data_IF_752380138433
#
_entry.id   IF_752380138433
#
_cell.length_a   1.000
_cell.length_b   1.000
_cell.length_c   1.000
_cell.angle_alpha   90.00
_cell.angle_beta   90.00
_cell.angle_gamma   90.00
#
_symmetry.space_group_name_H-M   'P 1'
#
loop_
_entity.id
_entity.type
_entity.pdbx_description
1 polymer ?
#
# COMPACT_ATOMS: atom_id res chain seq x y z
N UNK A 1 -7.89 -35.61 -19.18
CA UNK A 1 -8.06 -35.00 -17.89
C UNK A 1 -7.28 -34.16 -18.72
N UNK A 2 -8.36 -32.77 -18.56
CA UNK A 2 -8.53 -31.68 -18.74
C UNK A 2 -8.13 -30.95 -16.86
N UNK A 3 -7.09 -30.43 -17.04
CA UNK A 3 -6.23 -29.66 -15.63
C UNK A 3 -7.04 -28.55 -15.94
N UNK A 4 -8.25 -28.62 -15.05
CA UNK A 4 -9.14 -27.07 -14.90
C UNK A 4 -8.12 -25.94 -14.33
N UNK A 5 -7.35 -25.82 -14.88
CA UNK A 5 -6.74 -24.64 -14.56
C UNK A 5 -6.92 -23.31 -13.88
N UNK A 6 -7.61 -23.08 -12.29
CA UNK A 6 -8.00 -21.92 -11.49
C UNK A 6 -7.11 -20.91 -12.78
N UNK A 7 -7.94 -19.69 -12.88
CA UNK A 7 -7.06 -18.66 -13.25
C UNK A 7 -6.22 -18.03 -12.84
N UNK A 8 -5.36 -17.34 -12.81
CA UNK A 8 -4.28 -16.57 -11.94
C UNK A 8 -4.79 -15.36 -11.44
N UNK A 9 -3.90 -14.86 -10.71
CA UNK A 9 -3.97 -13.65 -10.14
C UNK A 9 -3.20 -12.86 -8.82
N UNK A 10 -3.10 -11.80 -8.55
CA UNK A 10 -2.43 -11.29 -7.95
C UNK A 10 -2.76 -10.86 -6.90
N UNK A 11 -1.92 -10.90 -5.75
CA UNK A 11 -2.05 -10.93 -3.82
C UNK A 11 -1.10 -9.56 -3.97
N UNK A 12 -1.58 -8.33 -3.62
CA UNK A 12 -0.82 -7.21 -3.65
C UNK A 12 -0.78 -6.46 -2.14
N UNK A 13 0.57 -6.80 -1.30
CA UNK A 13 0.37 -6.34 -0.17
C UNK A 13 1.18 -4.96 -0.22
N UNK A 14 0.40 -4.01 0.51
CA UNK A 14 1.55 -2.63 0.65
C UNK A 14 1.42 -2.34 1.70
N UNK A 15 1.85 -1.27 2.40
CA UNK A 15 1.88 -1.17 4.34
C UNK A 15 2.90 -0.76 4.24
N UNK A 16 3.70 0.41 5.09
CA UNK A 16 4.40 1.11 5.69
C UNK A 16 5.46 0.05 5.97
N UNK A 17 7.08 -0.16 5.99
CA UNK A 17 8.16 -0.66 6.61
C UNK A 17 7.57 -1.06 7.75
N UNK A 18 8.46 -2.55 7.80
CA UNK A 18 7.86 -3.23 9.34
C UNK A 18 6.71 -3.64 9.41
N UNK A 19 5.62 -3.39 8.30
CA UNK A 19 4.37 -3.57 9.03
C UNK A 19 4.24 -5.20 8.78
N UNK A 20 4.98 -6.10 8.19
CA UNK A 20 4.76 -7.12 8.53
C UNK A 20 4.27 -7.98 6.56
N UNK A 21 4.65 -7.46 5.97
CA UNK A 21 4.53 -7.24 4.34
C UNK A 21 4.98 -8.90 4.37
N UNK A 22 6.36 -8.98 4.25
CA UNK A 22 7.17 -10.15 3.54
C UNK A 22 6.80 -11.76 4.25
N UNK A 23 6.74 -10.99 5.59
CA UNK A 23 5.83 -12.06 6.48
C UNK A 23 4.84 -13.15 5.90
N UNK A 24 3.95 -11.93 5.82
CA UNK A 24 2.70 -12.56 4.98
C UNK A 24 2.96 -13.09 3.70
N UNK A 25 3.60 -12.17 3.13
CA UNK A 25 3.74 -12.95 1.81
C UNK A 25 4.54 -14.12 1.35
N UNK A 26 5.30 -14.45 2.85
CA UNK A 26 6.57 -15.49 2.32
C UNK A 26 5.30 -16.87 2.47
N UNK A 27 4.23 -16.82 3.19
CA UNK A 27 3.60 -17.59 4.52
C UNK A 27 2.60 -17.55 3.22
N UNK A 28 1.92 -16.81 2.39
CA UNK A 28 0.48 -16.90 1.48
C UNK A 28 1.73 -17.54 0.07
N UNK A 29 2.97 -16.93 -0.24
CA UNK A 29 3.24 -17.76 -1.30
C UNK A 29 3.49 -19.26 -1.48
N UNK A 30 3.88 -19.70 0.04
CA UNK A 30 4.16 -20.93 0.76
C UNK A 30 3.03 -21.79 0.81
N UNK A 31 2.15 -21.63 0.92
CA UNK A 31 0.85 -22.44 1.35
C UNK A 31 0.26 -23.00 -0.05
N UNK A 32 0.31 -21.36 -0.55
CA UNK A 32 -0.56 -21.71 -1.87
C UNK A 32 0.43 -22.59 -3.05
N UNK A 33 1.40 -22.69 -2.92
CA UNK A 33 2.32 -23.41 -3.42
C UNK A 33 2.56 -24.90 -3.14
N UNK A 34 1.96 -25.54 -1.52
CA UNK A 34 1.90 -26.26 -1.01
C UNK A 34 0.35 -27.01 -1.56
N UNK A 35 -0.39 -26.22 -1.75
CA UNK A 35 -1.57 -26.67 -2.69
C UNK A 35 -1.82 -26.81 -4.10
N UNK A 36 -0.39 -26.56 -4.32
CA UNK A 36 -0.53 -27.15 -5.90
C UNK A 36 -0.91 -25.57 -6.88
N UNK A 37 -0.75 -24.55 -6.35
CA UNK A 37 -0.55 -23.41 -7.41
C UNK A 37 0.27 -22.74 -7.58
N UNK A 38 0.41 -22.57 -8.96
CA UNK A 38 1.87 -22.17 -9.54
C UNK A 38 2.35 -21.13 -8.94
N UNK A 39 3.04 -20.56 -7.95
CA UNK A 39 3.18 -19.45 -7.25
C UNK A 39 4.43 -18.53 -7.18
N UNK A 40 4.60 -17.59 -7.36
CA UNK A 40 5.74 -16.44 -7.47
C UNK A 40 5.95 -15.44 -6.05
N UNK A 41 6.47 -15.49 -5.78
CA UNK A 41 6.82 -14.19 -4.46
C UNK A 41 7.55 -13.25 -5.13
N UNK A 42 7.37 -11.90 -4.69
CA UNK A 42 7.89 -10.77 -5.29
C UNK A 42 7.93 -9.79 -4.21
N UNK A 43 9.15 -9.96 -3.46
CA UNK A 43 9.27 -9.28 -1.88
C UNK A 43 10.72 -7.83 -2.73
N UNK A 44 10.29 -6.84 -2.04
CA UNK A 44 11.08 -5.77 -2.51
C UNK A 44 11.78 -5.79 -1.27
N UNK A 45 11.96 -6.35 -0.33
CA UNK A 45 12.95 -6.61 0.37
C UNK A 45 13.82 -8.06 0.64
N UNK A 46 13.23 -8.80 -0.13
CA UNK A 46 13.63 -10.09 -0.35
C UNK A 46 14.42 -10.73 -1.82
N UNK A 47 13.63 -11.78 -2.36
CA UNK A 47 14.10 -12.21 -3.77
C UNK A 47 14.10 -11.40 -4.96
N UNK A 48 13.05 -10.30 -4.89
CA UNK A 48 12.81 -9.81 -6.18
C UNK A 48 13.86 -8.41 -5.52
N UNK A 49 14.45 -8.37 -4.85
CA UNK A 49 15.54 -7.08 -5.01
C UNK A 49 16.19 -6.36 -5.82
N UNK A 50 16.56 -7.35 -6.93
CA UNK A 50 16.97 -7.20 -8.17
C UNK A 50 15.99 -6.13 -9.01
N UNK A 51 14.80 -6.17 -9.00
CA UNK A 51 13.81 -5.54 -9.61
C UNK A 51 13.87 -3.64 -9.28
N UNK A 52 14.32 -3.61 -8.26
CA UNK A 52 14.50 -2.71 -7.60
C UNK A 52 16.00 -1.67 -7.56
N UNK A 53 16.83 -2.01 -8.29
CA UNK A 53 18.22 -1.81 -8.44
C UNK A 53 18.22 -0.81 -9.19
N UNK A 54 19.23 0.40 -8.59
CA UNK A 54 19.02 1.72 -9.60
C UNK A 54 17.99 2.93 -9.42
N UNK A 55 17.11 2.48 -8.64
CA UNK A 55 15.85 3.17 -8.31
C UNK A 55 16.27 3.77 -6.38
N UNK A 56 15.85 5.10 -6.52
CA UNK A 56 15.94 5.82 -5.30
C UNK A 56 14.62 5.81 -4.53
N UNK A 57 14.52 6.61 -3.39
CA UNK A 57 13.42 7.14 -3.12
C UNK A 57 12.19 8.25 -3.75
N UNK A 58 12.21 8.72 -4.92
CA UNK A 58 11.46 9.74 -5.44
C UNK A 58 9.95 8.65 -5.61
N UNK A 59 9.26 10.09 -5.75
CA UNK A 59 7.82 9.50 -6.18
C UNK A 59 7.66 8.81 -7.32
N UNK A 60 8.57 8.80 -8.80
CA UNK A 60 9.01 8.26 -9.75
C UNK A 60 9.75 6.88 -9.39
N UNK A 61 10.85 6.36 -8.01
CA UNK A 61 11.06 5.73 -8.46
C UNK A 61 10.26 4.44 -7.80
N UNK A 62 9.00 5.05 -7.17
CA UNK A 62 8.31 4.47 -6.18
C UNK A 62 6.80 4.03 -7.55
N UNK A 63 7.20 4.67 -8.23
CA UNK A 63 5.68 4.07 -9.33
C UNK A 63 6.76 3.26 -10.28
N UNK A 64 8.18 3.64 -10.56
CA UNK A 64 8.95 2.37 -11.22
C UNK A 64 8.97 1.18 -10.53
N UNK A 65 9.11 1.27 -9.13
CA UNK A 65 8.83 -0.18 -8.17
C UNK A 65 8.02 -0.90 -8.81
N UNK A 66 6.26 -0.33 -8.52
CA UNK A 66 4.85 -0.84 -9.06
C UNK A 66 5.02 -1.04 -9.85
N UNK A 67 5.33 -0.69 -11.45
CA UNK A 67 5.37 -0.92 -13.03
C UNK A 67 6.46 -1.88 -13.17
N UNK A 68 7.66 -2.24 -12.20
CA UNK A 68 8.19 -3.37 -12.60
C UNK A 68 7.83 -4.86 -12.01
N UNK A 69 7.05 -5.01 -10.74
CA UNK A 69 6.15 -5.88 -10.47
C UNK A 69 5.23 -6.33 -10.57
N UNK A 70 4.68 -5.36 -11.25
CA UNK A 70 3.14 -5.52 -11.54
C UNK A 70 3.54 -6.02 -13.11
N UNK A 71 4.19 -5.36 -13.90
CA UNK A 71 4.78 -6.33 -14.99
C UNK A 71 5.00 -8.15 -14.99
N UNK A 72 6.09 -8.21 -14.05
CA UNK A 72 5.92 -9.46 -13.70
C UNK A 72 4.84 -10.50 -12.89
N UNK A 73 4.72 -9.55 -12.19
CA UNK A 73 3.20 -10.28 -11.63
C UNK A 73 1.50 -10.61 -12.46
N UNK A 74 1.78 -9.48 -13.55
CA UNK A 74 0.58 -9.72 -14.52
C UNK A 74 1.15 -10.84 -15.63
N UNK A 75 2.31 -10.87 -15.93
CA UNK A 75 3.19 -12.07 -16.60
C UNK A 75 2.47 -13.41 -15.90
N UNK A 76 2.65 -13.59 -14.66
CA UNK A 76 2.98 -15.15 -13.61
C UNK A 76 1.29 -15.16 -13.40
N UNK A 77 0.19 -13.89 -13.65
CA UNK A 77 -0.95 -14.27 -13.40
C UNK A 77 -1.71 -15.04 -14.80
N UNK A 78 -1.13 -14.11 -15.81
CA UNK A 78 -1.48 -14.85 -17.29
C UNK A 78 -1.50 -16.06 -17.52
N UNK A 79 -0.31 -16.69 -17.33
CA UNK A 79 -0.17 -17.79 -17.20
C UNK A 79 -0.46 -18.97 -16.09
N UNK A 80 -1.39 -18.25 -16.03
CA UNK A 80 -2.39 -19.32 -14.58
C UNK A 80 -1.51 -19.12 -13.24
N UNK A 81 -0.64 -18.61 -12.67
CA UNK A 81 0.09 -18.59 -11.74
C UNK A 81 -0.72 -17.63 -10.94
N UNK A 82 -0.07 -17.33 -9.50
CA UNK A 82 -0.38 -16.41 -8.64
C UNK A 82 0.90 -15.53 -7.97
N UNK A 83 0.77 -14.68 -8.17
CA UNK A 83 1.87 -13.71 -7.60
C UNK A 83 1.36 -12.81 -6.94
N UNK A 84 2.31 -13.03 -5.58
CA UNK A 84 1.94 -12.75 -4.32
C UNK A 84 3.16 -11.74 -4.13
N UNK A 85 2.79 -10.44 -3.74
CA UNK A 85 3.59 -9.11 -4.35
C UNK A 85 4.10 -8.30 -2.95
N UNK A 86 5.28 -7.94 -2.33
CA UNK A 86 5.42 -7.25 -0.79
C UNK A 86 5.86 -6.23 -1.51
N UNK A 87 4.98 -5.08 -1.34
CA UNK A 87 6.02 -3.85 -1.90
C UNK A 87 5.80 -2.70 -0.60
N UNK A 88 6.47 -1.69 -1.00
CA UNK A 88 5.97 -0.07 0.23
C UNK A 88 4.63 0.37 -0.62
N UNK A 89 4.85 0.48 -2.10
CA UNK A 89 4.11 1.31 -2.68
C UNK A 89 3.60 2.59 -2.29
N UNK A 90 3.94 3.15 -1.78
CA UNK A 90 3.49 4.62 -0.96
C UNK A 90 2.45 5.36 -1.82
N UNK A 91 2.26 5.45 -2.75
CA UNK A 91 1.63 6.57 -3.61
C UNK A 91 0.27 5.70 -4.22
N UNK A 92 -1.11 6.13 -4.04
CA UNK A 92 -2.57 5.39 -4.48
C UNK A 92 -2.11 5.93 -6.17
N UNK A 93 -1.88 6.56 -7.14
CA UNK A 93 -2.09 6.74 -8.23
C UNK A 93 -1.16 5.64 -9.05
N UNK A 94 0.07 5.22 -8.63
CA UNK A 94 0.98 4.00 -8.78
C UNK A 94 -0.27 2.70 -8.69
N UNK A 95 -0.44 2.45 -7.46
CA UNK A 95 -1.28 1.37 -7.47
C UNK A 95 -2.68 1.43 -7.91
N UNK A 96 -3.32 2.05 -7.83
CA UNK A 96 -4.70 2.53 -9.15
C UNK A 96 -4.27 2.33 -10.30
N UNK A 97 -2.77 2.42 -10.97
CA UNK A 97 -2.69 2.69 -12.43
C UNK A 97 -2.62 0.96 -12.84
N UNK A 98 -1.53 0.31 -11.66
CA UNK A 98 -1.61 -1.21 -11.60
C UNK A 98 -3.22 -2.35 -11.40
N UNK A 99 -4.15 -1.74 -10.84
CA UNK A 99 -4.93 -2.16 -10.44
C UNK A 99 -6.24 -2.15 -11.70
N UNK A 100 -6.25 -1.02 -12.42
CA UNK A 100 -6.85 -0.94 -14.25
C UNK A 100 -5.92 -1.94 -15.02
N UNK A 101 -5.01 -1.78 -14.86
CA UNK A 101 -4.09 -3.13 -15.99
C UNK A 101 -4.41 -4.55 -15.42
N UNK A 102 -4.77 -4.62 -14.34
CA UNK A 102 -4.73 -6.14 -14.04
C UNK A 102 -5.93 -6.89 -13.66
N UNK A 103 -6.16 -8.05 -14.16
CA UNK A 103 -7.67 -8.50 -14.54
C UNK A 103 -8.33 -8.91 -13.17
N UNK A 104 -7.17 -9.54 -12.91
CA UNK A 104 -7.54 -10.52 -10.91
C UNK A 104 -6.82 -9.94 -10.26
N UNK A 105 -6.75 -8.37 -9.26
CA UNK A 105 -6.19 -8.36 -8.22
C UNK A 105 -6.65 -8.13 -7.16
N UNK A 106 -5.91 -8.38 -6.09
CA UNK A 106 -6.23 -8.21 -4.54
C UNK A 106 -5.66 -7.47 -3.90
N UNK A 107 -5.83 -6.30 -3.29
CA UNK A 107 -4.83 -5.36 -2.64
C UNK A 107 -4.96 -5.52 -1.03
N UNK A 108 -4.10 -5.77 -0.83
CA UNK A 108 -4.11 -6.03 0.71
C UNK A 108 -3.55 -4.97 1.90
N UNK A 109 -3.77 -4.36 2.57
CA UNK A 109 -3.53 -3.10 2.90
C UNK A 109 -2.92 -3.25 4.63
N UNK A 110 -1.50 -3.73 5.09
CA UNK A 110 -0.78 -4.60 5.94
C UNK A 110 -0.60 -3.47 6.87
N UNK A 111 -1.37 -2.92 7.70
CA UNK A 111 -1.42 -1.60 8.43
C UNK A 111 -0.69 -2.26 9.64
N UNK A 112 -0.32 -1.15 10.08
CA UNK A 112 0.35 -1.26 11.75
C UNK A 112 0.75 0.29 12.31
N UNK A 113 0.18 0.23 13.63
CA UNK A 113 0.58 1.92 14.28
C UNK A 113 2.17 2.48 14.62
N UNK A 114 2.22 3.20 14.15
CA UNK A 114 4.04 3.70 14.48
C UNK A 114 4.80 3.10 15.76
N UNK A 115 3.70 3.44 16.65
CA UNK A 115 4.05 2.49 18.09
C UNK A 115 4.77 0.92 17.89
N UNK A 116 3.89 0.29 16.76
CA UNK A 116 4.09 -1.17 16.82
C UNK A 116 5.23 -1.37 15.33
N UNK A 117 5.68 0.00 14.56
CA UNK A 117 6.49 -0.34 13.74
C UNK A 117 7.92 0.30 14.05
N UNK A 118 7.75 0.99 15.96
CA UNK A 118 8.84 1.63 16.52
C UNK A 118 9.40 0.19 17.19
N UNK A 119 8.73 -0.86 17.43
CA UNK A 119 8.45 -2.04 18.44
C UNK A 119 9.79 -3.28 17.71
N UNK A 120 8.68 -2.99 16.25
CA UNK A 120 9.50 -4.08 15.22
C UNK A 120 10.69 -3.78 14.59
N UNK A 121 11.27 -2.56 15.10
CA UNK A 121 12.45 -1.47 14.16
C UNK A 121 13.30 -2.26 14.21
N UNK A 122 13.98 -3.07 15.58
CA UNK A 122 15.13 -3.71 15.55
C UNK A 122 16.42 -2.80 15.84
N UNK A 123 17.77 -3.56 15.25
CA UNK A 123 18.95 -3.08 15.30
C UNK A 123 18.93 -1.90 14.18
N UNK A 124 17.98 -2.02 13.20
CA UNK A 124 18.14 -0.97 12.17
C UNK A 124 17.45 0.09 12.51
N UNK A 125 16.75 0.42 13.71
CA UNK A 125 16.26 1.81 14.26
C UNK A 125 16.07 2.58 12.82
N UNK A 126 15.27 2.23 11.84
CA UNK A 126 14.85 2.87 10.47
C UNK A 126 13.78 4.15 11.07
N UNK A 127 12.67 3.92 11.81
CA UNK A 127 12.20 4.84 12.12
C UNK A 127 12.04 5.93 13.79
N UNK A 128 13.23 4.99 14.36
CA UNK A 128 13.94 5.95 15.30
C UNK A 128 14.78 6.79 14.65
N UNK A 129 15.78 6.37 13.75
CA UNK A 129 16.54 7.35 13.07
C UNK A 129 15.63 8.21 11.95
N UNK A 130 14.91 7.97 11.90
CA UNK A 130 13.90 8.65 10.42
C UNK A 130 13.32 9.87 11.87
N UNK A 131 12.69 10.03 12.77
CA UNK A 131 12.38 10.61 13.65
C UNK A 131 12.90 11.67 13.89
N UNK A 132 14.55 10.99 14.37
CA UNK A 132 15.66 11.96 14.97
C UNK A 132 16.26 12.97 13.81
N UNK A 133 15.71 13.04 12.42
CA UNK A 133 16.06 13.63 11.29
C UNK A 133 17.43 12.54 10.61
N UNK A 134 17.72 11.67 11.30
CA UNK A 134 19.57 11.22 10.81
C UNK A 134 19.18 10.50 10.00
N UNK A 135 17.85 9.75 9.20
CA UNK A 135 17.53 9.21 8.06
C UNK A 135 16.73 10.19 7.40
N UNK A 136 16.77 10.19 5.84
CA UNK A 136 15.69 10.83 4.99
C UNK A 136 15.10 9.39 4.12
N UNK A 137 14.00 9.70 3.63
CA UNK A 137 13.52 8.99 2.67
C UNK A 137 12.29 7.99 3.37
N UNK A 138 11.91 8.10 4.37
CA UNK A 138 11.11 6.83 5.37
C UNK A 138 9.61 7.47 5.71
N UNK A 139 8.80 6.47 4.16
CA UNK A 139 7.66 6.49 4.50
C UNK A 139 7.33 6.56 6.05
N UNK A 140 5.70 7.20 5.93
CA UNK A 140 5.48 7.97 7.37
C UNK A 140 6.07 8.58 8.37
N UNK A 141 6.96 8.76 7.46
CA UNK A 141 7.72 10.33 8.53
C UNK A 141 8.30 11.64 8.00
N UNK A 142 8.84 11.37 6.99
CA UNK A 142 9.23 12.30 5.69
C UNK A 142 8.66 12.42 4.73
N UNK A 143 8.57 11.03 4.11
CA UNK A 143 7.70 10.30 2.99
C UNK A 143 6.47 10.43 2.94
N UNK A 144 5.33 10.84 2.37
CA UNK A 144 4.20 10.26 2.48
C UNK A 144 3.81 9.09 2.00
N UNK A 145 3.19 8.15 3.01
CA UNK A 145 2.18 6.86 2.83
C UNK A 145 0.65 7.04 2.69
N UNK A 146 0.36 6.75 0.99
CA UNK A 146 -1.16 7.15 1.15
C UNK A 146 -1.89 5.55 1.04
N UNK A 147 -2.79 5.83 2.04
CA UNK A 147 -3.46 4.04 2.64
C UNK A 147 -4.34 4.10 0.94
N UNK A 148 -4.47 2.71 0.69
CA UNK A 148 -5.60 2.47 -0.13
C UNK A 148 -6.85 3.23 0.12
N UNK A 149 -7.97 3.48 -0.67
CA UNK A 149 -9.27 3.71 -0.77
C UNK A 149 -9.92 2.82 -0.92
N UNK A 150 -9.16 2.07 -1.55
CA UNK A 150 -10.55 0.58 -2.10
C UNK A 150 -9.71 -0.71 -1.62
N UNK A 151 -9.00 -1.27 -0.70
CA UNK A 151 -8.14 -2.07 -0.33
C UNK A 151 -9.43 -3.46 -0.40
N UNK A 152 -8.93 -4.30 -1.19
CA UNK A 152 -10.27 -5.90 -0.86
C UNK A 152 -9.96 -5.92 0.53
N UNK A 153 -8.69 -6.15 1.32
CA UNK A 153 -8.61 -6.32 2.80
C UNK A 153 -8.00 -5.12 3.38
N UNK A 154 -7.89 -5.09 4.61
CA UNK A 154 -7.23 -3.86 5.43
C UNK A 154 -7.04 -5.32 6.74
N UNK A 155 -5.50 -5.00 6.78
CA UNK A 155 -5.15 -5.99 7.88
C UNK A 155 -4.42 -5.35 9.19
N UNK A 156 -5.07 -5.10 10.32
CA UNK A 156 -4.76 -4.33 11.43
C UNK A 156 -3.71 -5.75 11.46
N UNK A 157 -2.37 -5.32 11.72
CA UNK A 157 -1.08 -6.38 12.35
C UNK A 157 -0.92 -6.52 13.79
N UNK A 158 -1.49 -5.09 14.83
CA UNK A 158 -0.74 -5.05 15.94
C UNK A 158 -1.64 -5.93 16.94
N UNK A 159 -0.23 -6.33 17.59
CA UNK A 159 -0.40 -7.91 18.30
C UNK A 159 -1.50 -9.02 18.31
N UNK A 160 -1.75 -9.16 16.64
CA UNK A 160 -2.20 -10.02 15.59
C UNK A 160 -1.31 -11.21 15.28
N UNK A 161 -1.75 -12.50 15.60
CA UNK A 161 -0.80 -13.78 15.60
C UNK A 161 -1.08 -13.67 13.76
N UNK A 162 -0.09 -13.71 13.21
CA UNK A 162 0.00 -14.73 11.50
C UNK A 162 -0.71 -15.25 11.40
N UNK A 163 -1.12 -16.54 11.91
CA UNK A 163 -2.41 -16.94 11.31
C UNK A 163 -3.42 -16.53 11.29
N UNK A 164 -3.95 -15.96 12.06
CA UNK A 164 -5.48 -15.17 12.11
C UNK A 164 -5.54 -13.90 10.51
N UNK A 165 -3.81 -13.35 10.58
CA UNK A 165 -4.22 -12.37 9.40
C UNK A 165 -3.84 -13.28 8.09
N UNK A 166 -3.40 -15.08 8.19
CA UNK A 166 -3.51 -14.92 6.85
C UNK A 166 -5.27 -16.44 6.58
N UNK A 167 -5.50 -15.93 7.47
CA UNK A 167 -6.98 -17.14 7.59
C UNK A 167 -8.06 -15.58 7.23
N UNK A 168 -7.90 -14.57 7.61
CA UNK A 168 -8.41 -13.30 6.84
C UNK A 168 -8.36 -13.18 5.66
N UNK A 169 -6.57 -13.60 5.18
CA UNK A 169 -6.35 -12.91 3.76
C UNK A 169 -7.17 -14.36 2.60
N UNK A 170 -7.26 -15.39 3.15
CA UNK A 170 -7.48 -16.22 2.29
C UNK A 170 -9.21 -16.70 2.23
N UNK A 171 -10.16 -16.15 3.71
CA UNK A 171 -10.80 -15.69 3.43
C UNK A 171 -11.78 -14.73 2.61
N UNK A 172 -11.05 -13.86 2.37
CA UNK A 172 -11.43 -12.47 1.07
C UNK A 172 -10.93 -13.30 -0.10
N UNK A 173 -10.06 -14.30 -0.17
CA UNK A 173 -10.16 -14.64 -1.18
C UNK A 173 -11.02 -15.59 -1.77
N UNK A 174 -11.43 -16.27 -1.12
CA UNK A 174 -12.89 -16.97 -0.89
C UNK A 174 -14.16 -16.21 -1.86
N UNK A 175 -14.13 -14.89 -0.81
CA UNK A 175 -15.39 -14.03 -0.50
C UNK A 175 -15.50 -13.28 -2.00
N UNK A 176 -14.07 -12.91 -2.81
CA UNK A 176 -13.71 -12.52 -4.03
C UNK A 176 -13.45 -13.49 -5.56
N UNK A 177 -13.79 -15.05 -4.96
CA UNK A 177 -13.99 -15.80 -5.75
C UNK A 177 -12.50 -16.31 -6.77
N UNK A 178 -11.88 -15.64 -5.74
CA UNK A 178 -10.01 -16.06 -6.18
C UNK A 178 -10.01 -17.65 -6.23
N UNK A 179 -10.26 -18.50 -4.97
CA UNK A 179 -10.40 -19.61 -4.34
C UNK A 179 -11.36 -20.37 -4.23
N UNK A 180 -11.16 -21.60 -4.00
CA UNK A 180 -12.97 -22.41 -3.61
C UNK A 180 -12.50 -22.68 -2.13
N UNK A 181 -14.17 -23.00 -1.36
CA UNK A 181 -13.54 -23.40 -0.06
C UNK A 181 -13.38 -24.58 0.04
N UNK A 182 -12.90 -25.26 -0.86
CA UNK A 182 -12.22 -26.59 -1.08
C UNK A 182 -10.89 -26.25 -0.52
N UNK A 183 -10.29 -25.61 -1.48
CA UNK A 183 -8.95 -24.69 -1.50
C UNK A 183 -8.56 -24.38 -0.34
N UNK A 184 -9.38 -23.57 0.00
CA UNK A 184 -9.46 -22.54 1.48
C UNK A 184 -9.57 -23.62 2.73
N UNK A 185 -9.60 -24.88 3.14
CA UNK A 185 -9.50 -25.63 3.95
C UNK A 185 -8.20 -26.52 3.91
N UNK A 186 -7.58 -26.69 3.08
CA UNK A 186 -6.55 -27.08 2.57
C UNK A 186 -5.28 -25.75 3.06
N UNK A 187 -5.60 -24.73 2.71
CA UNK A 187 -4.53 -23.55 2.91
C UNK A 187 -4.53 -22.95 4.41
N UNK A 188 -5.63 -23.17 5.21
CA UNK A 188 -5.80 -23.21 6.65
C UNK A 188 -6.11 -24.19 7.77
N UNK A 189 -5.54 -25.33 6.95
CA UNK A 189 -5.30 -26.74 7.75
C UNK A 189 -6.78 -27.08 8.53
N UNK A 190 -7.76 -27.29 7.51
CA UNK A 190 -8.88 -28.31 7.55
C UNK A 190 -10.23 -26.70 8.53
N UNK A 191 -10.21 -25.70 8.16
CA UNK A 191 -10.85 -24.30 8.52
C UNK A 191 -11.70 -24.36 7.60
N UNK A 192 -13.39 -24.18 8.10
CA UNK A 192 -14.62 -23.91 7.15
C UNK A 192 -14.36 -22.47 6.65
N UNK A 193 -14.74 -21.80 5.73
CA UNK A 193 -14.88 -20.10 5.28
C UNK A 193 -15.83 -19.80 5.83
N UNK A 194 -15.92 -18.52 6.18
CA UNK A 194 -17.22 -17.95 7.11
C UNK A 194 -18.29 -17.66 5.83
N UNK A 195 -18.96 -17.34 5.81
CA UNK A 195 -20.28 -17.23 4.77
C UNK A 195 -20.31 -15.97 4.93
N UNK A 196 -20.12 -14.88 3.91
CA UNK A 196 -19.92 -13.65 3.91
C UNK A 196 -21.44 -13.18 4.39
N UNK A 197 -21.13 -12.53 5.47
CA UNK A 197 -22.42 -11.97 6.30
C UNK A 197 -22.84 -10.81 5.80
N UNK A 198 -24.18 -10.61 5.14
CA UNK A 198 -25.19 -9.64 3.96
C UNK A 198 -24.78 -8.60 5.11
N UNK A 199 -24.21 -7.46 4.36
CA UNK A 199 -24.03 -6.22 4.40
C UNK A 199 -25.03 -5.41 5.06
N UNK A 200 -24.21 -5.45 6.38
CA UNK A 200 -25.19 -4.97 7.64
C UNK A 200 -25.50 -2.97 7.27
N UNK A 201 -26.23 -2.84 6.61
CA UNK A 201 -27.26 -1.55 6.61
C UNK A 201 -27.18 -1.19 7.69
N UNK A 202 -25.99 -0.24 8.08
CA UNK A 202 -25.99 1.03 9.90
C UNK A 202 -24.79 1.68 9.16
N UNK A 203 -23.99 2.49 8.14
CA UNK A 203 -23.81 3.74 8.15
C UNK A 203 -24.57 4.48 8.76
N UNK A 204 -23.97 4.78 9.79
CA UNK A 204 -24.36 5.97 10.94
C UNK A 204 -24.70 6.92 10.04
N UNK A 205 -25.94 8.03 9.96
CA UNK A 205 -26.00 9.01 9.85
C UNK A 205 -24.98 10.49 10.42
N UNK A 206 -24.19 10.73 9.80
CA UNK A 206 -24.40 11.74 10.47
C UNK A 206 -24.80 13.05 10.90
N UNK A 207 -25.33 13.49 12.63
CA UNK A 207 -26.05 14.07 13.33
C UNK A 207 -26.14 15.47 12.78
N UNK A 208 -27.19 15.82 12.03
CA UNK A 208 -27.26 17.18 11.88
C UNK A 208 -28.10 18.04 13.18
N UNK A 209 -27.04 19.38 13.68
CA UNK A 209 -27.75 20.16 14.79
C UNK A 209 -27.06 20.69 15.56
N UNK A 210 -27.03 21.94 15.37
CA UNK A 210 -26.99 23.12 16.22
C UNK A 210 -27.08 24.32 15.49
N UNK A 211 -27.69 24.87 15.43
CA UNK A 211 -28.03 26.38 15.23
C UNK A 211 -27.74 27.15 15.77
N UNK A 212 -26.99 28.73 15.72
CA UNK A 212 -27.36 29.83 16.45
C UNK A 212 -26.51 30.47 17.26
N UNK A 213 -25.23 31.30 16.48
CA UNK A 213 -25.32 32.58 17.57
C UNK A 213 -24.83 33.32 16.52
N UNK A 214 -26.01 34.51 16.73
CA UNK A 214 -25.84 35.87 16.01
C UNK A 214 -24.86 36.47 15.69
N UNK A 215 -24.83 37.28 14.42
CA UNK A 215 -23.80 38.05 14.79
C UNK A 215 -24.06 39.62 15.42
N UNK A 216 -23.01 40.46 15.35
CA UNK A 216 -23.56 42.07 15.56
C UNK A 216 -21.61 42.23 14.71
N UNK A 217 -22.04 43.39 13.98
CA UNK A 217 -20.79 44.25 13.11
C UNK A 217 -19.91 45.00 13.79
N UNK A 218 -18.65 45.49 12.67
CA UNK A 218 -17.94 46.73 13.14
C UNK A 218 -16.63 47.01 13.50
N UNK A 219 -15.68 47.25 12.44
CA UNK A 219 -15.52 48.63 11.90
C UNK A 219 -14.29 48.55 10.76
N UNK A 220 -14.50 49.31 9.61
CA UNK A 220 -14.21 50.16 8.46
C UNK A 220 -12.88 50.53 9.01
N UNK A 221 -11.89 50.37 8.43
CA UNK A 221 -10.67 51.25 8.39
C UNK A 221 -10.34 51.05 6.88
N UNK A 222 -10.57 51.94 6.35
CA UNK A 222 -10.03 52.49 4.55
C UNK A 222 -8.49 52.75 4.43
N UNK A 223 -7.58 53.15 3.23
CA UNK A 223 -6.65 52.59 3.48
C UNK A 223 -5.45 53.49 2.60
N UNK A 224 -4.68 53.63 3.12
CA UNK A 224 -3.30 54.51 2.64
C UNK A 224 -2.25 53.76 1.42
N UNK A 225 -2.68 54.83 0.19
CA UNK A 225 -2.03 54.91 -0.75
C UNK A 225 -0.30 55.11 -0.90
N UNK A 226 0.43 54.63 -2.00
CA UNK A 226 1.78 55.23 -2.81
C UNK A 226 2.69 55.17 -1.90
N UNK A 227 3.75 54.73 -2.90
CA UNK A 227 5.10 55.16 -3.58
C UNK A 227 5.21 54.52 -4.74
N UNK A 228 5.80 54.97 -5.95
CA UNK A 228 6.21 54.49 -6.98
C UNK A 228 8.11 54.80 -6.34
N UNK A 229 8.90 53.73 -6.85
CA UNK A 229 10.16 54.39 -8.08
C UNK A 229 10.94 53.16 -8.06
N UNK A 230 11.26 53.18 -9.85
CA UNK A 230 11.51 52.54 -10.70
C UNK A 230 13.14 53.05 -10.45
N UNK A 231 13.74 52.40 -12.36
CA UNK A 231 15.05 51.50 -11.73
C UNK A 231 16.22 51.77 -12.16
N UNK A 232 17.53 51.39 -12.13
CA UNK A 232 18.47 51.75 -13.10
C UNK A 232 19.33 50.60 -13.67
N UNK A 233 19.46 50.62 -14.28
CA UNK A 233 19.91 50.08 -15.76
C UNK A 233 21.85 50.19 -15.37
N UNK A 234 22.59 49.58 -15.62
CA UNK A 234 23.93 49.26 -16.09
C UNK A 234 24.64 48.20 -16.37
N UNK A 235 24.66 47.43 -17.23
CA UNK A 235 25.49 47.26 -18.19
C UNK A 235 26.82 46.92 -17.82
N UNK A 236 27.49 45.70 -18.57
CA UNK A 236 28.49 45.67 -19.47
C UNK A 236 29.80 45.89 -19.05
N UNK A 237 30.79 44.18 -19.05
CA UNK A 237 32.09 44.61 -19.66
C UNK A 237 32.78 43.04 -19.51
N UNK A 238 32.78 42.31 -20.48
CA UNK A 238 33.65 41.85 -20.99
C UNK A 238 34.90 41.41 -20.57
N UNK A 239 35.90 40.33 -20.28
CA UNK A 239 37.04 40.12 -21.06
C UNK A 239 37.64 38.74 -20.52
N UNK A 240 37.72 37.76 -21.36
CA UNK A 240 39.28 37.09 -21.80
C UNK A 240 40.16 36.56 -20.62
N UNK A 241 40.53 35.61 -20.66
CA UNK A 241 41.42 34.66 -21.09
C UNK A 241 41.04 33.07 -21.00
#
# INVERSE_FOLDING_TARGET
MELQQSPGFIIWLTGMKKAGKTTLATQLAQRLALAGRPTQLLDEDGEAKFLIQGLGNSKDDHAAVVKRFGYVARAVAKAGGVAVCAALSPYRDAREALRKEARRFVEVFVDARMETLLQRDGKEALYKRALASELQGVAGVDLPYEPPAHAELVIPTDGQPVEACLTRIFQALVDGKYIGPTEFGHLTGGLKPKRKAAPSAKASRPAKGAKGAKASPAARAKPAAAARKGPKKAAARTARR
#
